data_IF_103969713362
#
_entry.id   IF_103969713362
#
_cell.length_a   1.000
_cell.length_b   1.000
_cell.length_c   1.000
_cell.angle_alpha   90.00
_cell.angle_beta   90.00
_cell.angle_gamma   90.00
#
_symmetry.space_group_name_H-M   'P 1'
#
loop_
_entity.id
_entity.type
_entity.pdbx_description
1 polymer ?
#
# COMPACT_ATOMS: atom_id res chain seq x y z
N UNK A 1 -6.09 5.93 15.86
CA UNK A 1 -5.96 6.81 15.12
C UNK A 1 -6.48 5.44 13.79
N UNK A 2 -7.05 5.66 12.86
CA UNK A 2 -7.37 5.03 11.35
C UNK A 2 -6.76 5.85 10.26
N UNK A 3 -5.48 5.10 9.70
CA UNK A 3 -5.27 5.54 8.19
C UNK A 3 -6.28 4.82 7.20
N UNK A 4 -6.85 5.57 6.46
CA UNK A 4 -7.78 5.01 5.36
C UNK A 4 -6.48 4.87 4.09
N UNK A 5 -6.05 3.77 3.20
CA UNK A 5 -5.41 4.06 2.11
C UNK A 5 -6.08 2.48 1.18
N UNK A 6 -7.17 2.67 1.37
CA UNK A 6 -8.07 1.77 0.56
C UNK A 6 -8.98 2.44 -0.66
N UNK A 7 -7.91 1.75 -1.95
CA UNK A 7 -8.26 2.51 -3.29
C UNK A 7 -6.92 3.83 -3.49
N UNK A 8 -6.17 3.57 -2.58
CA UNK A 8 -5.02 4.28 -2.54
C UNK A 8 -3.59 3.87 -3.96
N UNK A 9 -3.94 4.60 -4.94
CA UNK A 9 -3.01 4.52 -6.11
C UNK A 9 -2.01 4.90 -6.09
N UNK A 10 -1.44 5.58 -5.02
CA UNK A 10 -0.03 5.99 -4.55
C UNK A 10 0.34 7.41 -4.87
N UNK A 11 1.23 7.80 -5.54
CA UNK A 11 1.73 8.79 -6.22
C UNK A 11 3.08 9.22 -5.61
N UNK A 12 3.81 10.58 -5.35
CA UNK A 12 5.08 10.53 -5.22
C UNK A 12 5.63 10.39 -3.70
N UNK A 13 6.24 9.86 -3.61
CA UNK A 13 7.43 9.11 -2.30
C UNK A 13 7.74 10.28 -1.47
N UNK A 14 8.04 12.19 -2.41
CA UNK A 14 8.22 13.08 -1.39
C UNK A 14 6.70 13.31 -0.31
N UNK A 15 5.85 12.83 -1.10
CA UNK A 15 4.80 13.49 -0.28
C UNK A 15 4.56 12.17 0.82
N UNK A 16 4.53 10.97 0.32
CA UNK A 16 4.51 9.96 1.40
C UNK A 16 5.44 10.07 2.84
N UNK A 17 6.51 10.77 2.44
CA UNK A 17 8.13 10.63 3.37
C UNK A 17 7.31 12.03 4.14
N UNK A 18 6.17 13.05 4.16
CA UNK A 18 6.02 13.91 5.22
C UNK A 18 4.92 13.66 6.32
N UNK A 19 4.14 12.74 5.57
CA UNK A 19 3.08 11.73 6.66
C UNK A 19 3.12 10.48 6.99
N UNK A 20 4.39 9.58 7.03
CA UNK A 20 5.67 8.66 7.06
C UNK A 20 6.29 9.55 8.61
N UNK A 21 6.42 11.04 8.61
CA UNK A 21 7.13 11.30 9.95
C UNK A 21 6.11 12.18 10.81
N UNK A 22 5.05 11.96 10.87
CA UNK A 22 3.60 12.72 11.51
C UNK A 22 3.28 10.89 11.84
N UNK A 23 3.05 10.37 11.19
CA UNK A 23 2.35 9.17 11.80
C UNK A 23 3.44 8.61 12.53
N UNK A 24 4.95 8.61 12.34
CA UNK A 24 5.54 7.40 13.30
C UNK A 24 5.40 8.35 14.68
N UNK A 25 5.70 9.42 14.56
CA UNK A 25 5.71 10.46 15.72
C UNK A 25 4.27 10.38 16.87
N UNK A 26 2.86 9.85 15.97
CA UNK A 26 2.24 9.82 16.42
C UNK A 26 2.12 7.97 17.09
N UNK A 27 2.58 7.27 16.42
CA UNK A 27 2.82 5.63 16.48
C UNK A 27 3.77 6.01 18.02
N UNK A 28 4.59 7.04 18.07
CA UNK A 28 5.40 6.55 19.41
C UNK A 28 4.57 5.88 20.49
N UNK A 29 3.16 6.81 20.70
CA UNK A 29 2.66 6.55 21.98
C UNK A 29 1.20 5.74 21.65
N UNK A 30 0.69 5.53 20.52
CA UNK A 30 -0.55 5.30 20.25
C UNK A 30 -0.69 4.24 19.21
N UNK A 31 -1.30 3.57 18.98
CA UNK A 31 -1.92 2.47 18.36
C UNK A 31 -2.42 3.23 17.16
N UNK A 32 -1.96 2.42 15.72
CA UNK A 32 -2.55 2.74 14.23
C UNK A 32 -3.14 1.96 13.89
N UNK A 33 -4.35 1.80 13.30
CA UNK A 33 -4.83 1.05 12.71
C UNK A 33 -4.55 1.25 11.05
N UNK A 34 -4.43 0.94 9.59
CA UNK A 34 -4.08 1.62 8.75
C UNK A 34 -5.49 0.34 7.82
N UNK A 35 -5.93 0.42 6.84
CA UNK A 35 -6.92 0.08 6.24
C UNK A 35 -6.20 -0.10 4.49
N UNK A 36 -6.45 -1.45 3.77
CA UNK A 36 -5.79 -1.58 2.92
C UNK A 36 -6.82 -2.55 1.81
N UNK A 37 -6.78 -2.46 0.74
CA UNK A 37 -7.22 -3.32 0.00
C UNK A 37 -6.57 -3.55 -1.77
N UNK A 38 -6.81 -4.18 -2.99
CA UNK A 38 -6.65 -4.52 -3.47
C UNK A 38 -6.47 -3.84 -4.58
N UNK A 39 -7.10 -2.38 -4.27
CA UNK A 39 -6.94 -0.99 -5.43
C UNK A 39 -5.51 -0.42 -4.51
N UNK A 40 -4.97 -0.88 -3.26
CA UNK A 40 -4.02 0.46 -2.79
C UNK A 40 -2.80 -0.29 -3.18
N UNK A 41 -2.44 0.48 -4.26
CA UNK A 41 -1.30 -0.02 -5.62
C UNK A 41 0.10 1.30 -5.36
N UNK A 42 1.58 0.50 -5.52
CA UNK A 42 2.41 1.21 -6.17
C UNK A 42 3.00 2.32 -4.33
N UNK A 43 3.13 3.82 -4.53
CA UNK A 43 3.51 3.93 -3.43
C UNK A 43 2.90 3.97 -2.07
N UNK A 44 1.65 3.06 -2.32
CA UNK A 44 0.26 3.19 -1.41
C UNK A 44 0.91 2.26 -0.66
N UNK A 45 1.31 0.75 -1.51
CA UNK A 45 1.98 -0.38 -0.59
C UNK A 45 2.81 0.01 0.06
N UNK A 46 4.29 0.51 -1.13
CA UNK A 46 5.32 1.09 0.15
C UNK A 46 5.22 1.50 1.07
N UNK A 47 4.00 2.70 1.20
CA UNK A 47 3.63 3.77 2.51
C UNK A 47 3.30 2.70 3.86
N UNK A 48 2.29 1.30 3.43
CA UNK A 48 1.56 0.87 4.15
C UNK A 48 2.70 -0.42 4.70
N UNK A 49 3.32 -0.73 3.80
CA UNK A 49 4.84 -2.05 4.29
C UNK A 49 5.89 -1.45 5.42
N UNK A 50 6.05 0.31 4.74
CA UNK A 50 6.86 0.95 6.09
C UNK A 50 6.07 1.28 7.47
N UNK A 51 5.00 1.44 7.02
CA UNK A 51 4.07 1.61 8.36
C UNK A 51 4.03 0.24 9.36
N UNK A 52 3.98 -0.33 8.40
CA UNK A 52 3.76 -2.46 8.92
C UNK A 52 4.92 -2.82 9.71
N UNK A 53 6.15 -1.72 9.32
CA UNK A 53 7.03 -1.96 10.12
C UNK A 53 7.18 -1.53 11.78
N UNK A 54 6.28 -0.70 11.94
CA UNK A 54 6.40 0.15 13.33
C UNK A 54 5.37 -0.68 14.74
N UNK A 55 6.08 -1.04 15.62
CA UNK A 55 5.24 -1.79 16.74
C UNK A 55 4.29 -1.81 17.22
N UNK A 56 4.09 -0.02 17.19
CA UNK A 56 2.47 0.10 17.47
C UNK A 56 1.06 0.13 15.88
N UNK A 57 1.40 -0.19 14.89
CA UNK A 57 0.91 -0.14 13.88
C UNK A 57 0.45 -1.65 13.31
N UNK A 58 -1.12 -1.54 13.35
CA UNK A 58 -2.10 -2.96 12.54
C UNK A 58 -2.30 -2.61 11.03
N UNK A 59 -1.77 -3.33 10.20
CA UNK A 59 -2.68 -3.39 8.58
C UNK A 59 -4.03 -4.38 8.83
N UNK A 60 -4.99 -4.06 8.48
CA UNK A 60 -6.18 -4.53 8.06
C UNK A 60 -6.75 -4.58 6.89
N UNK A 61 -7.47 -5.45 6.57
CA UNK A 61 -8.40 -5.52 5.34
C UNK A 61 -7.97 -6.37 4.65
N UNK A 62 -7.47 -6.09 3.33
CA UNK A 62 -7.18 -7.42 2.17
C UNK A 62 -5.86 -7.40 1.36
N UNK A 63 -5.24 -8.00 1.16
CA UNK A 63 -4.11 -8.47 0.35
C UNK A 63 -3.90 -6.94 -0.21
N UNK A 64 -2.76 -6.39 -0.87
CA UNK A 64 -2.90 -5.18 -2.22
C UNK A 64 -2.38 -5.74 -3.26
N UNK A 65 -2.72 -4.83 -4.46
CA UNK A 65 -2.39 -5.33 -5.56
C UNK A 65 -0.71 -5.98 -5.97
N UNK A 66 -0.11 -6.00 -5.20
CA UNK A 66 1.35 -6.23 -5.66
C UNK A 66 1.93 -5.58 -7.02
N UNK A 67 1.85 -4.15 -7.15
CA UNK A 67 2.55 -3.50 -8.10
C UNK A 67 3.16 -2.30 -7.23
N UNK A 68 4.19 -3.06 -6.49
CA UNK A 68 5.57 -2.11 -5.65
C UNK A 68 6.42 -1.77 -5.86
N UNK A 69 7.47 -2.55 -7.16
CA UNK A 69 9.11 -2.61 -7.20
C UNK A 69 9.70 -1.93 -8.43
N UNK A 70 8.43 -1.97 -9.32
CA UNK A 70 8.63 -0.83 -10.64
C UNK A 70 7.21 -0.55 -11.17
N UNK A 71 7.42 0.37 -11.47
CA UNK A 71 6.19 1.30 -12.67
C UNK A 71 6.72 2.51 -13.78
N UNK A 72 5.55 3.10 -13.50
CA UNK A 72 5.97 4.20 -15.25
C UNK A 72 6.05 5.40 -14.59
N UNK A 73 6.51 6.46 -14.84
CA UNK A 73 6.57 8.22 -14.47
C UNK A 73 5.78 8.43 -15.61
N UNK A 74 6.00 8.06 -16.96
CA UNK A 74 5.62 8.61 -17.85
C UNK A 74 4.58 8.27 -18.95
N UNK A 75 3.95 7.07 -18.23
CA UNK A 75 3.05 6.04 -19.12
C UNK A 75 3.31 5.75 -20.48
N UNK A 76 4.34 5.78 -20.98
CA UNK A 76 4.87 5.51 -22.67
C UNK A 76 4.23 4.38 -22.82
N UNK A 77 3.34 4.25 -23.85
CA UNK A 77 3.18 2.78 -24.44
C UNK A 77 3.58 3.02 -26.37
N UNK A 78 4.72 1.54 -26.41
CA UNK A 78 5.09 1.70 -27.61
C UNK A 78 4.42 0.80 -28.82
N UNK A 79 3.64 1.39 -29.85
CA UNK A 79 3.34 0.55 -30.85
C UNK A 79 4.45 -0.17 -31.49
N UNK A 80 4.60 -1.68 -32.10
CA UNK A 80 5.27 -2.40 -32.31
C UNK A 80 5.11 -2.33 -34.04
N UNK A 81 5.89 -2.86 -34.60
CA UNK A 81 6.49 -2.27 -36.47
C UNK A 81 4.51 -2.81 -36.79
N UNK A 82 4.10 -3.98 -36.53
CA UNK A 82 3.06 -4.54 -36.67
C UNK A 82 1.58 -4.01 -36.68
N UNK A 83 1.61 -2.84 -35.94
CA UNK A 83 0.55 -2.00 -35.52
C UNK A 83 -0.88 -2.81 -34.66
N UNK A 84 -0.42 -3.91 -34.22
CA UNK A 84 -1.28 -4.84 -33.86
C UNK A 84 -1.09 -5.22 -32.40
N UNK A 85 0.34 -4.64 -31.83
CA UNK A 85 0.81 -5.04 -30.36
C UNK A 85 0.84 -3.45 -29.92
N UNK A 86 1.05 -3.69 -28.65
CA UNK A 86 1.63 -2.33 -27.94
C UNK A 86 2.29 -3.29 -27.09
N UNK A 87 2.96 -2.45 -26.37
CA UNK A 87 4.33 -2.82 -25.21
C UNK A 87 4.01 -1.58 -24.27
N UNK A 88 4.00 -1.90 -22.91
CA UNK A 88 4.41 -0.59 -21.86
C UNK A 88 5.17 -1.06 -21.01
N UNK A 89 6.37 -0.66 -21.11
CA UNK A 89 7.69 -0.94 -20.53
C UNK A 89 7.83 -0.07 -19.15
N UNK A 90 8.40 -0.34 -18.09
CA UNK A 90 8.74 0.34 -16.63
C UNK A 90 9.78 1.30 -17.67
N UNK A 91 9.44 2.60 -16.96
CA UNK A 91 10.68 3.47 -17.39
C UNK A 91 11.57 3.44 -15.57
N UNK A 92 11.37 2.83 -14.67
CA UNK A 92 11.78 2.92 -13.63
C UNK A 92 12.60 1.67 -13.73
N UNK A 93 13.92 2.70 -12.62
CA UNK A 93 15.08 1.04 -12.03
C UNK A 93 14.20 0.35 -11.17
N UNK A 94 14.48 -1.15 -11.29
CA UNK A 94 14.15 -2.17 -10.26
C UNK A 94 14.69 -1.31 -9.17
N UNK A 95 14.02 -0.74 -8.32
CA UNK A 95 14.31 -0.14 -6.96
C UNK A 95 15.11 -0.79 -5.71
N UNK A 96 14.64 -2.00 -5.87
CA UNK A 96 14.80 -2.43 -4.63
C UNK A 96 14.48 -4.30 -4.45
N UNK A 97 15.67 -5.07 -4.74
CA UNK A 97 15.40 -6.16 -4.30
C UNK A 97 14.75 -7.08 -3.14
N UNK A 98 14.45 -5.82 -2.16
CA UNK A 98 13.51 -6.39 -1.05
C UNK A 98 12.38 -6.06 -1.24
N UNK A 99 11.38 -5.06 -2.62
CA UNK A 99 10.50 -4.87 -2.79
C UNK A 99 9.84 -6.09 -4.08
N UNK A 100 10.75 -6.97 -4.54
CA UNK A 100 10.31 -8.13 -5.18
C UNK A 100 9.46 -8.83 -4.73
N UNK A 101 9.90 -9.58 -3.74
CA UNK A 101 8.94 -10.47 -3.19
C UNK A 101 7.54 -10.73 -2.60
N UNK A 102 7.38 -8.99 -3.08
CA UNK A 102 5.89 -8.17 -2.99
C UNK A 102 5.10 -8.05 -3.89
N UNK A 103 6.20 -8.02 -5.02
CA UNK A 103 5.32 -7.71 -6.45
C UNK A 103 4.89 -9.36 -6.77
N UNK A 104 3.38 -8.73 -7.76
CA UNK A 104 2.68 -9.75 -8.34
C UNK A 104 1.83 -10.29 -7.19
N UNK A 105 2.30 -9.94 -5.70
CA UNK A 105 1.61 -11.02 -4.84
C UNK A 105 0.87 -10.03 -3.49
N UNK A 106 1.18 -8.75 -3.52
CA UNK A 106 0.99 -7.69 -2.37
C UNK A 106 1.14 -8.08 -1.06
N UNK A 107 0.70 -7.11 -0.38
CA UNK A 107 0.96 -7.03 1.31
C UNK A 107 -0.41 -7.46 1.90
N UNK A 108 0.34 -8.82 2.48
CA UNK A 108 -1.00 -9.51 3.11
C UNK A 108 -1.22 -8.66 4.44
N UNK A 109 -2.43 -8.23 4.77
CA UNK A 109 -2.74 -7.47 6.36
C UNK A 109 -2.60 -8.39 7.51
N UNK A 110 -2.07 -7.56 8.16
CA UNK A 110 -2.04 -8.12 9.86
C UNK A 110 -3.56 -9.14 10.42
N UNK A 111 -4.11 -8.19 9.99
CA UNK A 111 -5.95 -9.25 10.08
C UNK A 111 -6.54 -8.38 9.05
N UNK A 112 -7.22 -10.46 8.25
CA UNK A 112 -8.34 -10.19 6.96
C UNK A 112 -9.44 -9.32 7.88
N UNK A 113 -10.05 -8.30 6.79
CA UNK A 113 -11.28 -8.17 7.01
C UNK A 113 -11.92 -8.60 6.23
N UNK A 114 -13.45 -9.00 6.52
CA UNK A 114 -14.72 -9.25 5.82
C UNK A 114 -15.22 -8.40 4.95
N UNK A 115 -15.35 -8.49 3.49
CA UNK A 115 -16.04 -7.45 2.64
C UNK A 115 -17.64 -7.77 2.85
N UNK A 116 -18.23 -7.91 3.23
CA UNK A 116 -19.87 -8.35 3.28
C UNK A 116 -20.41 -7.14 4.87
N UNK A 117 -19.45 -6.22 5.22
CA UNK A 117 -19.64 -5.76 6.50
C UNK A 117 -18.84 -4.82 6.61
N UNK A 118 -18.85 -3.82 7.41
CA UNK A 118 -18.27 -2.43 7.43
C UNK A 118 -16.93 -2.46 7.70
N UNK A 119 -16.03 -2.30 7.29
CA UNK A 119 -14.73 -2.21 7.53
C UNK A 119 -14.37 -1.32 8.67
N UNK A 120 -15.15 0.03 8.81
CA UNK A 120 -14.57 0.75 9.76
C UNK A 120 -15.18 0.23 10.90
N UNK A 121 -16.51 -0.18 11.02
CA UNK A 121 -17.12 -0.99 12.28
C UNK A 121 -16.13 -2.37 12.38
N UNK A 122 -15.43 -2.59 11.64
CA UNK A 122 -14.38 -4.17 11.84
C UNK A 122 -13.27 -3.67 12.75
N UNK A 123 -12.44 -2.62 12.16
CA UNK A 123 -11.60 -1.42 12.64
C UNK A 123 -11.96 -1.42 14.29
N UNK A 124 -13.10 -0.50 14.12
CA UNK A 124 -13.03 -0.04 15.62
C UNK A 124 -13.32 -1.30 16.70
N UNK A 125 -14.04 -2.43 16.13
CA UNK A 125 -13.90 -3.36 17.11
C UNK A 125 -12.60 -3.91 17.42
N UNK A 126 -11.74 -4.12 16.06
CA UNK A 126 -10.61 -4.07 16.43
C UNK A 126 -9.94 -3.29 17.59
N UNK A 127 -9.82 -2.25 17.82
CA UNK A 127 -9.15 -1.01 18.70
C UNK A 127 -10.23 -1.33 19.80
N UNK A 128 -11.54 -1.34 19.86
CA UNK A 128 -11.76 -1.97 21.34
C UNK A 128 -10.78 -3.33 22.20
N UNK A 129 -10.74 -4.43 21.35
CA UNK A 129 -10.28 -5.46 22.26
C UNK A 129 -8.47 -5.25 22.69
N UNK A 130 -8.02 -3.85 22.09
CA UNK A 130 -6.51 -3.36 22.09
C UNK A 130 -6.65 -2.61 23.74
N UNK A 131 -8.05 -2.03 23.86
CA UNK A 131 -7.99 -1.15 25.30
C UNK A 131 -8.64 -2.36 26.89
#
# INVERSE_FOLDING_TARGET
MIVDLRNNEGGADKVARKFMKLIRSYAGNHKIYVLVNNATISQGEIFALRLKKLKNVKILGQTTKGMISYGSNYGIWEKLPSNKFEVYMTDMKDSNKFLLKYENKGIIPDIELNNESDWIEQALQNIKKDF
#
